data_IF_538787876711
#
_entry.id   IF_538787876711
#
_cell.length_a   1.000
_cell.length_b   1.000
_cell.length_c   1.000
_cell.angle_alpha   90.00
_cell.angle_beta   90.00
_cell.angle_gamma   90.00
#
_symmetry.space_group_name_H-M   'P 1'
#
loop_
_entity.id
_entity.type
_entity.pdbx_description
1 polymer ?
#
# COMPACT_ATOMS: atom_id res chain seq x y z
N UNK A 1 -15.19 -16.19 22.36
CA UNK A 1 -13.47 -16.28 22.51
C UNK A 1 -13.05 -15.39 20.96
N UNK A 2 -12.50 -13.95 21.20
CA UNK A 2 -11.98 -13.54 20.43
C UNK A 2 -10.83 -13.75 19.66
N UNK A 3 -10.92 -13.41 17.92
CA UNK A 3 -9.78 -13.89 17.43
C UNK A 3 -8.98 -13.56 17.50
N UNK A 4 -7.69 -14.47 17.39
CA UNK A 4 -6.35 -13.95 17.33
C UNK A 4 -5.85 -13.72 16.15
N UNK A 5 -5.23 -12.76 15.58
CA UNK A 5 -4.02 -12.60 14.27
C UNK A 5 -3.42 -13.48 13.92
N UNK A 6 -4.06 -14.00 12.66
CA UNK A 6 -3.09 -15.41 11.95
C UNK A 6 -3.03 -14.88 10.46
N UNK A 7 -1.98 -15.85 9.89
CA UNK A 7 -2.38 -16.19 8.15
C UNK A 7 -2.02 -17.43 8.07
N UNK A 8 -3.02 -17.31 6.91
CA UNK A 8 -3.59 -18.57 6.57
C UNK A 8 -2.56 -18.82 5.08
N UNK A 9 -1.95 -19.99 5.03
CA UNK A 9 -1.83 -19.92 3.02
C UNK A 9 -2.06 -21.06 2.68
N UNK A 10 -3.11 -20.67 1.76
CA UNK A 10 -4.14 -21.87 1.11
C UNK A 10 -3.41 -22.13 -0.48
N UNK A 11 -2.57 -21.39 -1.33
CA UNK A 11 -2.28 -22.18 -2.31
C UNK A 11 -1.28 -21.05 -2.80
N UNK A 12 -0.36 -22.16 -3.58
CA UNK A 12 0.66 -21.69 -4.39
C UNK A 12 0.41 -21.67 -5.96
N UNK A 13 1.33 -21.04 -6.77
CA UNK A 13 2.01 -21.14 -8.16
C UNK A 13 3.14 -20.87 -8.42
N UNK A 14 4.12 -21.60 -8.15
CA UNK A 14 5.54 -21.09 -7.82
C UNK A 14 5.40 -20.40 -6.62
N UNK A 15 6.42 -19.36 -7.30
CA UNK A 15 6.60 -18.11 -5.40
C UNK A 15 5.33 -17.36 -5.23
N UNK A 16 3.83 -17.72 -6.25
CA UNK A 16 3.09 -16.58 -5.95
C UNK A 16 1.99 -17.24 -4.96
N UNK A 17 1.33 -16.48 -3.74
CA UNK A 17 0.66 -17.46 -2.71
C UNK A 17 -0.58 -16.70 -2.65
N UNK A 18 -1.55 -17.75 -2.72
CA UNK A 18 -2.99 -17.02 -2.01
C UNK A 18 -3.27 -17.88 -0.40
N UNK A 19 -3.35 -16.46 0.81
CA UNK A 19 -4.08 -16.63 1.68
C UNK A 19 -5.23 -15.53 2.10
N UNK A 20 -4.60 -15.60 3.22
CA UNK A 20 -5.79 -14.96 4.19
C UNK A 20 -5.24 -14.70 5.49
N UNK A 21 -5.45 -13.32 5.81
CA UNK A 21 -5.12 -12.58 7.02
C UNK A 21 -5.91 -12.50 8.35
N UNK A 22 -5.80 -13.25 9.04
CA UNK A 22 -7.67 -12.90 9.99
C UNK A 22 -7.26 -12.14 10.89
N UNK A 23 -8.09 -10.79 11.26
CA UNK A 23 -7.74 -10.64 12.28
C UNK A 23 -9.32 -10.15 12.95
N UNK A 24 -9.46 -8.99 14.11
CA UNK A 24 -10.38 -8.95 15.15
C UNK A 24 -11.99 -8.33 14.19
N UNK A 25 -11.34 -7.34 12.72
CA UNK A 25 -12.16 -6.82 12.15
C UNK A 25 -12.39 -7.42 11.22
N UNK A 26 -11.77 -8.30 10.70
CA UNK A 26 -12.14 -8.78 9.41
C UNK A 26 -11.12 -9.97 8.88
N UNK A 27 -11.43 -10.69 7.71
CA UNK A 27 -10.36 -11.69 7.11
C UNK A 27 -9.94 -10.85 5.78
N UNK A 28 -8.79 -10.69 5.54
CA UNK A 28 -8.20 -10.24 4.38
C UNK A 28 -7.48 -10.99 3.50
N UNK A 29 -7.96 -11.09 2.15
CA UNK A 29 -8.15 -12.18 1.36
C UNK A 29 -6.57 -11.06 0.57
N UNK A 30 -5.51 -12.17 0.57
CA UNK A 30 -4.06 -11.98 -0.10
C UNK A 30 -3.85 -12.64 -1.53
N UNK A 31 -2.95 -12.34 -2.57
CA UNK A 31 -2.62 -10.89 -2.43
C UNK A 31 -3.75 -9.57 -2.48
N UNK A 32 -3.63 -8.79 -1.86
CA UNK A 32 -4.43 -7.64 -0.99
C UNK A 32 -3.83 -6.61 -1.55
N UNK A 33 -4.16 -5.43 -2.56
CA UNK A 33 -4.46 -4.10 -2.43
C UNK A 33 -5.01 -3.50 -1.72
N UNK A 34 -4.48 -2.41 -0.56
CA UNK A 34 -5.07 -1.27 0.49
C UNK A 34 -5.01 0.26 0.16
N UNK A 35 -6.34 0.43 -0.36
CA UNK A 35 -6.37 1.80 -0.74
C UNK A 35 -6.48 2.62 0.43
N UNK A 36 -5.23 3.67 -0.11
CA UNK A 36 -4.76 5.04 0.85
C UNK A 36 -5.65 5.90 1.48
N UNK A 37 -6.09 5.90 2.53
CA UNK A 37 -6.51 6.39 3.51
C UNK A 37 -5.93 7.58 4.16
N UNK A 38 -5.40 8.93 3.70
CA UNK A 38 -4.49 9.80 4.04
C UNK A 38 -4.08 10.81 5.25
N UNK A 39 -5.70 10.69 5.50
CA UNK A 39 -6.56 11.49 5.91
C UNK A 39 -7.68 11.22 6.57
N UNK A 40 -7.45 10.12 7.55
CA UNK A 40 -8.85 8.98 7.77
C UNK A 40 -9.93 9.37 6.88
N UNK A 41 -9.40 9.07 5.15
CA UNK A 41 -10.55 9.24 4.26
C UNK A 41 -9.68 8.70 3.01
N UNK A 42 -10.32 7.90 1.80
CA UNK A 42 -9.80 7.00 0.95
C UNK A 42 -10.18 8.57 0.13
N UNK A 43 -9.04 9.29 -0.39
CA UNK A 43 -10.02 10.37 -1.00
C UNK A 43 -10.93 10.22 -2.44
N UNK A 44 -12.01 11.16 -2.56
CA UNK A 44 -13.23 11.13 -3.32
C UNK A 44 -13.75 9.68 -3.43
N UNK A 45 -13.81 9.01 -2.17
CA UNK A 45 -14.68 7.61 -2.17
C UNK A 45 -15.58 7.72 -0.76
N UNK A 46 -16.54 7.33 -1.09
CA UNK A 46 -17.43 6.78 0.29
C UNK A 46 -16.62 5.54 1.69
N UNK A 47 -16.69 5.73 2.44
CA UNK A 47 -16.39 3.83 2.61
C UNK A 47 -16.70 2.91 2.58
N UNK A 48 -18.31 3.03 2.77
CA UNK A 48 -18.96 1.98 2.13
C UNK A 48 -18.51 1.12 0.37
N UNK A 49 -18.60 2.46 -0.44
CA UNK A 49 -18.17 2.20 -1.85
C UNK A 49 -16.84 1.37 -2.13
N UNK A 50 -15.93 2.19 -1.33
CA UNK A 50 -14.51 0.99 -0.86
C UNK A 50 -14.74 -0.15 -0.69
N UNK A 51 -15.24 -0.30 0.36
CA UNK A 51 -15.81 -1.90 0.53
C UNK A 51 -16.74 -2.76 -0.54
N UNK A 52 -17.35 -1.74 -1.00
CA UNK A 52 -18.01 -2.59 -2.35
C UNK A 52 -17.34 -2.97 -3.70
N UNK A 53 -16.61 -2.07 -3.74
CA UNK A 53 -15.22 -2.56 -4.87
C UNK A 53 -14.61 -3.92 -4.33
N UNK A 54 -14.66 -4.69 -3.44
CA UNK A 54 -14.05 -5.77 -2.89
C UNK A 54 -12.94 -5.43 -1.59
N UNK A 55 -12.48 -4.11 -1.43
CA UNK A 55 -11.25 -3.82 -0.43
C UNK A 55 -11.60 -4.29 0.87
N UNK A 56 -10.83 -4.84 1.20
CA UNK A 56 -10.92 -6.04 2.91
C UNK A 56 -9.85 -5.03 3.85
N UNK A 57 -9.09 -4.31 2.84
CA UNK A 57 -8.52 -3.35 4.49
C UNK A 57 -8.12 -2.34 3.64
N UNK A 58 -7.97 -0.99 4.39
CA UNK A 58 -6.93 -0.05 3.72
C UNK A 58 -5.88 0.49 4.54
N UNK A 59 -5.04 1.19 4.03
CA UNK A 59 -4.15 2.10 4.51
C UNK A 59 -4.06 3.66 5.58
N UNK A 60 -4.04 3.77 6.98
CA UNK A 60 -4.30 4.84 7.51
C UNK A 60 -2.69 5.00 7.55
N UNK A 61 -2.76 6.57 7.10
CA UNK A 61 -1.15 7.54 7.25
C UNK A 61 -1.08 7.98 8.61
N UNK A 62 -0.17 7.43 9.39
CA UNK A 62 0.07 7.87 10.84
C UNK A 62 0.87 9.11 10.70
N UNK A 63 0.99 9.73 9.84
CA UNK A 63 2.37 11.11 10.18
C UNK A 63 1.07 12.38 9.73
N UNK A 64 0.04 12.09 8.94
CA UNK A 64 -1.23 13.15 8.99
C UNK A 64 -1.90 13.16 9.92
N UNK A 65 -2.44 12.24 10.17
CA UNK A 65 -3.21 11.76 11.45
C UNK A 65 -2.54 12.77 13.00
N UNK A 66 -1.63 12.12 12.63
CA UNK A 66 -0.86 12.71 14.28
C UNK A 66 -0.90 14.60 14.29
N UNK A 67 -0.29 14.90 13.05
CA UNK A 67 -0.20 16.11 12.95
C UNK A 67 -2.04 17.08 13.28
N UNK A 68 -2.78 16.20 12.35
CA UNK A 68 -3.93 16.95 12.18
C UNK A 68 -5.00 15.48 11.45
N UNK A 69 -6.03 15.11 12.91
CA UNK A 69 -6.45 16.26 13.97
C UNK A 69 -5.83 15.81 15.01
N UNK A 70 -5.32 14.88 15.24
CA UNK A 70 -3.99 14.53 16.49
C UNK A 70 -4.52 13.06 17.21
N UNK A 71 -3.73 12.10 16.92
CA UNK A 71 -4.22 11.17 17.32
C UNK A 71 -4.77 10.86 18.90
N UNK A 72 -4.76 11.32 19.56
CA UNK A 72 -5.32 12.26 21.02
C UNK A 72 -6.50 12.39 20.77
N UNK A 73 -6.86 12.79 20.11
CA UNK A 73 -7.99 12.85 19.59
C UNK A 73 -9.21 12.14 18.94
N UNK A 74 -8.71 10.85 17.61
CA UNK A 74 -9.30 10.32 17.40
C UNK A 74 -9.58 8.76 18.44
N UNK A 75 -8.79 8.97 19.31
CA UNK A 75 -8.49 7.81 20.09
C UNK A 75 -9.92 8.31 21.04
N UNK A 76 -10.21 9.43 21.74
CA UNK A 76 -10.98 10.08 22.38
C UNK A 76 -12.62 9.79 21.57
N UNK A 77 -12.49 9.93 20.70
CA UNK A 77 -13.42 9.96 19.10
C UNK A 77 -13.96 8.76 19.12
N UNK A 78 -13.54 7.87 19.44
CA UNK A 78 -13.63 6.55 19.95
C UNK A 78 -12.71 5.44 18.28
N UNK A 79 -11.50 6.12 17.79
CA UNK A 79 -10.75 5.47 16.97
C UNK A 79 -11.11 5.64 16.02
N UNK A 80 -9.72 5.29 15.24
CA UNK A 80 -9.82 5.88 13.54
C UNK A 80 -10.62 5.12 12.96
N UNK A 81 -11.51 3.98 13.13
CA UNK A 81 -12.42 3.27 12.51
C UNK A 81 -13.64 3.83 12.82
N UNK A 82 -14.08 4.45 13.83
CA UNK A 82 -14.97 4.76 14.35
C UNK A 82 -15.26 6.09 13.37
N UNK A 83 -14.13 6.63 13.65
CA UNK A 83 -13.61 8.34 13.16
C UNK A 83 -14.02 8.18 11.88
N UNK A 84 -13.47 7.23 10.77
CA UNK A 84 -14.05 7.11 9.30
C UNK A 84 -14.55 6.65 8.55
N UNK A 85 -15.86 5.71 9.72
CA UNK A 85 -16.61 5.03 9.56
C UNK A 85 -16.04 3.76 8.60
N UNK A 86 -14.97 3.35 9.36
CA UNK A 86 -14.71 2.16 8.55
C UNK A 86 -14.36 0.70 9.34
N UNK A 87 -15.24 0.20 9.42
CA UNK A 87 -15.37 -1.13 10.71
C UNK A 87 -14.89 -2.36 10.39
N UNK A 88 -13.70 -2.26 9.22
CA UNK A 88 -13.37 -3.17 8.86
C UNK A 88 -11.53 -3.28 8.98
N UNK A 89 -10.66 -4.43 9.15
CA UNK A 89 -9.42 -3.72 9.31
C UNK A 89 -8.65 -2.67 8.32
N UNK A 90 -7.90 -1.98 9.24
CA UNK A 90 -6.82 -0.90 8.88
C UNK A 90 -5.53 -1.38 9.06
N UNK A 91 -4.40 -0.99 8.24
CA UNK A 91 -3.07 -1.23 8.80
C UNK A 91 -2.32 0.40 8.49
N UNK A 92 -1.19 0.97 9.78
CA UNK A 92 -0.82 2.39 9.63
C UNK A 92 0.56 1.82 9.58
N UNK A 93 0.69 2.98 8.77
CA UNK A 93 1.93 3.15 8.27
C UNK A 93 2.92 3.48 9.60
N UNK A 94 4.14 3.73 10.01
CA UNK A 94 5.03 4.67 10.97
C UNK A 94 5.00 5.72 11.17
N UNK A 95 4.78 6.52 9.78
CA UNK A 95 4.80 7.89 9.35
C UNK A 95 6.67 8.60 8.71
N UNK A 96 7.34 7.40 9.18
CA UNK A 96 8.90 7.54 9.00
C UNK A 96 8.93 7.85 7.06
N UNK A 97 8.64 7.39 6.39
CA UNK A 97 8.69 7.95 5.11
C UNK A 97 7.94 8.98 4.64
N UNK A 98 7.32 9.88 5.31
CA UNK A 98 6.90 11.29 5.27
C UNK A 98 7.29 12.07 5.80
N UNK A 99 8.08 11.80 7.27
CA UNK A 99 8.82 12.45 8.03
C UNK A 99 10.16 13.00 6.78
N UNK A 100 11.00 12.08 6.34
CA UNK A 100 12.30 11.90 5.51
C UNK A 100 12.23 12.41 4.32
N UNK A 101 10.54 12.91 3.57
CA UNK A 101 10.01 13.26 2.05
C UNK A 101 9.67 14.57 2.66
N UNK A 102 8.95 14.82 3.41
CA UNK A 102 8.08 16.10 3.12
C UNK A 102 8.42 16.85 4.06
N UNK A 103 9.16 16.84 5.73
CA UNK A 103 9.82 17.47 6.52
C UNK A 103 11.02 18.15 5.65
N UNK A 104 11.44 18.95 5.24
CA UNK A 104 12.58 20.06 5.28
C UNK A 104 13.75 20.00 6.11
N UNK A 105 13.31 20.45 7.02
CA UNK A 105 13.57 21.04 8.42
C UNK A 105 13.61 19.58 8.86
N UNK A 106 14.14 18.68 9.13
CA UNK A 106 14.70 17.20 10.42
C UNK A 106 15.82 17.29 10.94
N UNK A 107 15.58 16.64 11.56
CA UNK A 107 17.45 16.20 12.64
C UNK A 107 16.97 14.62 13.03
N UNK A 108 17.60 13.85 12.62
CA UNK A 108 17.73 12.27 12.64
C UNK A 108 19.25 11.57 13.50
N UNK A 109 18.45 10.80 14.69
CA UNK A 109 19.74 10.18 15.49
C UNK A 109 19.01 8.66 16.18
N UNK A 110 19.97 8.52 16.71
CA UNK A 110 19.49 6.91 17.45
C UNK A 110 18.03 6.99 17.83
N UNK A 111 17.84 7.87 18.57
CA UNK A 111 16.41 8.00 19.62
C UNK A 111 15.57 8.21 18.70
N UNK A 112 15.54 8.96 17.14
CA UNK A 112 14.45 9.03 16.78
C UNK A 112 14.54 10.09 15.83
N UNK A 113 13.56 10.90 15.47
CA UNK A 113 13.47 12.18 14.37
C UNK A 113 12.77 13.07 15.09
N UNK A 114 13.15 14.37 14.88
CA UNK A 114 12.85 15.52 15.47
C UNK A 114 12.57 16.69 13.54
N UNK A 115 11.16 17.08 13.39
CA UNK A 115 10.89 17.33 12.72
C UNK A 115 9.83 18.85 12.43
N UNK A 116 10.02 19.89 11.65
CA UNK A 116 8.34 21.16 11.86
C UNK A 116 7.52 20.19 10.73
N UNK A 117 6.22 20.80 11.21
CA UNK A 117 4.92 19.79 10.99
C UNK A 117 4.78 21.23 9.72
N UNK A 118 4.45 20.45 8.83
CA UNK A 118 4.32 21.40 7.19
C UNK A 118 2.56 21.85 7.50
N UNK A 119 2.05 21.87 8.37
CA UNK A 119 0.48 21.92 8.71
C UNK A 119 0.60 23.57 9.51
N UNK A 120 1.28 23.61 10.42
CA UNK A 120 1.43 24.66 10.98
C UNK A 120 2.79 25.30 11.90
N UNK A 121 3.50 24.75 11.17
CA UNK A 121 5.24 24.90 11.60
C UNK A 121 5.27 24.25 13.26
N UNK A 122 4.77 23.73 13.63
CA UNK A 122 5.22 23.11 14.83
C UNK A 122 6.15 22.09 15.26
N UNK A 123 6.95 22.30 16.50
CA UNK A 123 7.98 20.72 16.28
C UNK A 123 7.42 19.80 17.04
N UNK A 124 7.70 18.87 16.02
CA UNK A 124 7.30 17.04 17.19
C UNK A 124 8.41 15.78 16.43
N UNK A 125 8.78 15.42 17.67
CA UNK A 125 9.40 14.42 18.05
C UNK A 125 9.04 12.76 17.48
N UNK A 126 9.50 12.04 16.39
CA UNK A 126 8.66 10.88 16.24
C UNK A 126 10.13 9.66 16.73
N UNK A 127 9.77 9.04 18.27
CA UNK A 127 10.23 7.58 18.12
C UNK A 127 9.70 6.49 17.74
N UNK A 128 10.58 5.32 17.74
CA UNK A 128 10.09 3.79 17.67
C UNK A 128 8.32 3.53 18.76
N UNK A 129 8.84 4.47 19.84
CA UNK A 129 8.18 4.18 21.03
C UNK A 129 6.64 5.05 20.99
N UNK A 130 6.93 6.27 20.44
CA UNK A 130 5.32 7.51 20.10
C UNK A 130 4.70 6.69 18.87
N UNK A 131 5.53 6.34 18.11
CA UNK A 131 5.17 5.97 16.68
C UNK A 131 4.34 4.45 17.18
N UNK A 132 4.72 3.51 17.57
CA UNK A 132 3.95 2.66 18.53
C UNK A 132 2.55 3.37 19.22
N UNK A 133 2.69 4.11 20.10
CA UNK A 133 1.65 4.76 20.89
C UNK A 133 0.85 5.35 20.00
N UNK A 134 1.02 6.17 19.04
CA UNK A 134 0.12 6.59 17.59
C UNK A 134 -0.59 5.60 17.24
N UNK A 135 -0.26 4.56 16.99
CA UNK A 135 -0.70 3.60 16.29
C UNK A 135 -1.81 3.13 17.01
N UNK A 136 -1.43 2.75 18.49
CA UNK A 136 -2.56 1.98 19.18
C UNK A 136 -3.44 3.24 19.31
N UNK A 137 -3.31 4.57 19.37
CA UNK A 137 -4.35 5.45 20.00
C UNK A 137 -5.41 5.66 18.42
N UNK A 138 -4.92 5.17 17.52
CA UNK A 138 -5.57 5.28 16.33
C UNK A 138 -6.42 3.47 16.18
N UNK A 139 -5.85 2.66 17.37
CA UNK A 139 -6.52 1.46 16.97
C UNK A 139 -6.38 0.38 15.81
N UNK A 140 -5.54 0.84 15.05
CA UNK A 140 -5.03 -0.41 13.83
C UNK A 140 -4.67 -1.47 14.01
N UNK A 141 -5.48 -2.11 13.27
CA UNK A 141 -4.99 -4.06 13.35
C UNK A 141 -3.73 -3.93 12.65
N UNK A 142 -3.29 -3.48 11.98
CA UNK A 142 -1.75 -3.75 11.05
C UNK A 142 -0.78 -2.50 11.95
N UNK A 143 0.02 -2.60 12.70
CA UNK A 143 0.75 -1.62 13.14
C UNK A 143 2.42 -1.95 12.51
N UNK A 144 3.08 -0.92 12.22
CA UNK A 144 4.52 -0.78 10.97
C UNK A 144 5.28 -0.14 11.94
N UNK A 145 6.37 -1.04 11.88
CA UNK A 145 7.62 -0.34 12.80
C UNK A 145 8.31 1.30 12.14
N UNK A 146 8.39 1.87 13.24
CA UNK A 146 9.35 2.95 12.56
C UNK A 146 10.43 2.55 11.94
N UNK A 147 10.95 3.04 10.94
CA UNK A 147 12.00 2.73 10.10
C UNK A 147 12.55 4.12 9.73
N UNK A 148 14.11 4.00 9.15
CA UNK A 148 14.84 4.92 8.44
C UNK A 148 14.92 4.69 6.74
N UNK A 149 13.87 4.87 5.77
CA UNK A 149 13.93 5.15 4.64
C UNK A 149 14.80 5.77 3.83
N UNK A 150 15.88 5.21 3.24
CA UNK A 150 16.72 6.41 2.30
C UNK A 150 16.21 6.14 0.80
N UNK A 151 16.49 7.87 -0.01
CA UNK A 151 16.22 7.41 -1.36
C UNK A 151 17.14 6.93 -2.17
N UNK A 152 16.84 6.14 -3.26
CA UNK A 152 17.97 5.33 -4.32
C UNK A 152 18.22 6.41 -5.53
N UNK A 153 19.32 6.42 -6.20
CA UNK A 153 20.73 5.87 -5.62
C UNK A 153 21.19 6.57 -3.96
N UNK A 154 21.45 5.45 -3.29
CA UNK A 154 22.63 5.84 -2.63
C UNK A 154 23.88 5.21 -2.18
N UNK A 155 24.86 5.94 -0.99
CA UNK A 155 25.86 5.29 -0.94
C UNK A 155 25.65 3.97 0.22
N UNK A 156 26.78 2.60 -0.75
CA UNK A 156 26.60 1.42 0.39
C UNK A 156 27.05 1.49 1.56
N UNK A 157 27.81 2.39 2.32
CA UNK A 157 27.59 2.64 3.65
C UNK A 157 26.60 3.33 4.48
N UNK A 158 26.31 3.87 4.01
CA UNK A 158 24.63 4.78 3.87
C UNK A 158 23.28 4.27 4.40
N UNK A 159 23.63 3.28 3.31
CA UNK A 159 21.78 2.06 3.47
C UNK A 159 22.34 1.12 4.26
N UNK A 160 23.64 0.70 4.27
CA UNK A 160 23.77 -0.09 5.41
C UNK A 160 23.71 0.53 7.49
N UNK A 161 23.83 1.87 7.24
CA UNK A 161 23.78 2.01 8.50
C UNK A 161 22.48 2.77 8.82
N UNK A 162 21.56 3.18 7.82
CA UNK A 162 20.10 3.12 8.02
C UNK A 162 19.59 1.66 8.05
N UNK A 163 19.78 0.93 7.61
CA UNK A 163 19.34 -0.85 7.77
C UNK A 163 19.72 -0.90 9.27
N UNK A 164 20.72 -0.92 9.83
CA UNK A 164 21.29 -0.88 11.02
C UNK A 164 20.59 -0.68 12.16
N UNK A 165 20.00 0.85 11.85
CA UNK A 165 19.11 1.91 12.73
C UNK A 165 18.30 1.41 12.87
N UNK A 166 17.14 1.13 11.83
CA UNK A 166 15.96 0.27 11.33
C UNK A 166 15.78 -0.62 12.63
N UNK A 167 16.85 -2.19 11.93
CA UNK A 167 16.37 -2.81 12.62
C UNK A 167 16.84 -2.66 14.56
N UNK A 168 17.54 -1.88 15.06
CA UNK A 168 17.29 -1.24 16.54
C UNK A 168 16.47 -0.90 16.61
N UNK A 169 15.74 -0.14 15.59
CA UNK A 169 13.94 0.78 15.90
C UNK A 169 13.54 -0.40 16.13
N UNK A 170 13.28 -1.35 15.09
CA UNK A 170 12.72 -2.77 14.85
C UNK A 170 12.49 -3.47 16.58
N UNK A 171 13.15 -3.64 17.03
CA UNK A 171 13.67 -3.89 18.62
C UNK A 171 12.42 -2.88 19.82
N UNK A 172 12.83 -2.03 19.36
CA UNK A 172 12.42 -1.03 20.04
C UNK A 172 10.86 -0.74 19.98
N UNK A 173 10.25 -0.94 18.61
CA UNK A 173 9.01 -0.96 18.63
C UNK A 173 8.25 -2.25 19.01
N UNK A 174 9.10 -3.39 18.62
CA UNK A 174 8.50 -4.56 19.38
C UNK A 174 8.56 -4.68 20.99
N UNK A 175 9.10 -3.99 21.75
CA UNK A 175 8.96 -4.11 23.09
C UNK A 175 7.96 -2.70 23.69
N UNK A 176 7.65 -1.68 23.11
CA UNK A 176 6.94 -0.78 23.15
C UNK A 176 5.22 -1.03 22.62
N UNK A 177 5.54 -2.33 21.45
CA UNK A 177 3.94 -3.16 21.49
C UNK A 177 3.64 -3.82 22.38
N UNK A 178 4.23 -4.70 22.85
CA UNK A 178 4.19 -5.44 23.61
C UNK A 178 3.50 -6.74 23.00
N UNK A 179 2.62 -7.59 24.12
CA UNK A 179 1.66 -8.14 23.90
C UNK A 179 0.37 -8.09 23.20
N UNK A 180 0.06 -8.10 22.11
CA UNK A 180 -1.25 -8.10 21.78
C UNK A 180 -1.56 -8.66 20.37
N UNK A 181 -2.91 -10.14 21.67
CA UNK A 181 -2.75 -10.59 20.27
C UNK A 181 -3.39 -11.26 18.73
N UNK A 182 -4.34 -9.53 18.94
CA UNK A 182 -5.43 -9.15 17.95
C UNK A 182 -5.10 -8.34 17.46
N UNK A 183 -3.84 -7.59 17.29
CA UNK A 183 -3.18 -6.53 16.60
C UNK A 183 -1.82 -7.50 15.99
N UNK A 184 -1.02 -6.52 15.05
CA UNK A 184 -0.28 -6.73 14.55
C UNK A 184 1.13 -6.27 14.46
N UNK A 185 2.30 -6.55 14.50
CA UNK A 185 3.59 -5.64 14.44
C UNK A 185 3.88 -5.93 13.48
N UNK A 186 4.30 -5.46 12.14
CA UNK A 186 5.28 -5.71 11.16
C UNK A 186 6.30 -5.10 10.92
N UNK A 187 7.67 -5.89 10.76
CA UNK A 187 8.98 -5.18 10.78
C UNK A 187 9.31 -4.78 8.93
N UNK A 188 10.13 -4.15 9.14
CA UNK A 188 10.69 -3.90 7.54
C UNK A 188 11.75 -3.96 7.19
N UNK A 189 12.38 -5.20 6.11
CA UNK A 189 12.95 -5.24 5.76
C UNK A 189 13.75 -3.66 4.94
N UNK A 190 14.91 -3.13 5.30
CA UNK A 190 15.38 -2.35 4.51
C UNK A 190 16.71 -3.07 4.09
N UNK A 191 17.97 -2.14 3.25
CA UNK A 191 19.08 -2.74 2.46
C UNK A 191 19.15 -2.03 1.31
N UNK A 192 18.45 -0.95 0.79
CA UNK A 192 18.40 -0.65 -0.50
C UNK A 192 18.13 -1.33 -1.67
N UNK A 193 19.13 -0.95 -2.67
CA UNK A 193 19.51 -1.98 -3.86
C UNK A 193 20.17 -2.99 -3.74
N UNK A 194 20.75 -3.28 -2.57
CA UNK A 194 21.99 -4.84 -2.38
C UNK A 194 21.57 -5.53 -1.40
N UNK A 195 21.47 -6.65 -2.55
CA UNK A 195 20.71 -7.96 -2.16
C UNK A 195 21.58 -8.55 -0.60
N UNK A 196 22.88 -8.50 -0.62
CA UNK A 196 23.52 -9.27 1.02
C UNK A 196 22.94 -8.14 1.96
N UNK A 197 22.55 -6.89 1.88
CA UNK A 197 21.75 -5.99 3.10
C UNK A 197 20.51 -6.14 3.34
N UNK A 198 19.49 -6.59 2.06
CA UNK A 198 18.05 -7.14 2.34
C UNK A 198 18.45 -8.88 3.14
N UNK A 199 19.11 -9.39 2.80
CA UNK A 199 18.86 -10.81 3.18
C UNK A 199 19.13 -10.89 4.71
N UNK A 200 20.43 -10.29 4.76
CA UNK A 200 20.63 -9.46 6.51
C UNK A 200 19.71 -9.08 7.01
N UNK A 201 19.21 -7.81 6.64
CA UNK A 201 18.01 -7.32 7.53
C UNK A 201 16.68 -8.39 7.58
N UNK A 202 16.35 -9.13 6.36
CA UNK A 202 14.97 -9.89 6.34
C UNK A 202 15.85 -11.11 7.73
N UNK A 203 16.67 -11.68 7.87
CA UNK A 203 17.06 -12.55 8.72
C UNK A 203 16.91 -12.09 9.69
N UNK A 204 17.37 -11.17 10.26
CA UNK A 204 17.31 -10.38 11.55
C UNK A 204 16.15 -9.76 12.02
N UNK A 205 15.01 -9.72 11.26
CA UNK A 205 13.91 -9.31 11.10
C UNK A 205 12.68 -10.81 11.24
N UNK A 206 13.35 -11.56 11.09
CA UNK A 206 12.59 -12.84 11.08
C UNK A 206 13.11 -14.08 12.07
N UNK A 207 14.07 -13.82 12.64
CA UNK A 207 14.54 -14.16 14.13
C UNK A 207 13.41 -13.28 15.27
N UNK A 208 12.88 -12.31 14.98
CA UNK A 208 12.23 -11.37 15.86
C UNK A 208 10.87 -12.07 15.90
N UNK A 209 10.72 -12.93 15.40
CA UNK A 209 9.22 -13.79 15.08
C UNK A 209 8.30 -12.60 15.60
N UNK A 210 7.97 -11.33 14.49
CA UNK A 210 6.65 -10.59 14.10
C UNK A 210 5.64 -11.38 13.41
N UNK A 211 4.67 -10.82 13.46
CA UNK A 211 3.32 -11.17 12.81
C UNK A 211 3.34 -11.25 11.26
N UNK A 212 4.30 -10.34 10.85
CA UNK A 212 4.47 -10.13 9.03
C UNK A 212 5.56 -9.18 9.11
N UNK A 213 5.96 -9.33 8.04
CA UNK A 213 7.53 -8.49 7.27
C UNK A 213 7.36 -7.73 6.18
N UNK A 214 7.45 -6.45 6.27
CA UNK A 214 6.79 -5.85 4.97
C UNK A 214 8.55 -5.46 4.27
N UNK A 215 8.39 -5.02 3.22
CA UNK A 215 9.81 -4.82 2.34
C UNK A 215 9.43 -3.26 1.84
N UNK A 216 10.96 -2.49 2.41
CA UNK A 216 10.51 -1.05 2.41
C UNK A 216 12.09 -0.12 1.94
N UNK A 217 11.79 0.77 1.70
CA UNK A 217 12.50 1.51 0.80
C UNK A 217 12.78 1.36 -0.77
N UNK A 218 11.69 0.69 -1.58
CA UNK A 218 11.90 0.53 -3.19
C UNK A 218 11.19 1.17 -3.42
N UNK A 219 10.28 1.48 -4.67
CA UNK A 219 9.73 2.42 -5.52
C UNK A 219 9.93 3.62 -4.90
N UNK A 220 11.28 3.87 -4.72
CA UNK A 220 12.13 5.37 -4.27
C UNK A 220 12.72 5.98 -5.25
N UNK A 221 12.70 5.62 -6.01
CA UNK A 221 13.86 6.44 -7.68
C UNK A 221 14.65 5.12 -8.24
N UNK A 222 14.67 3.91 -7.89
CA UNK A 222 15.25 2.69 -8.53
C UNK A 222 14.88 2.70 -9.70
N UNK A 223 14.82 1.39 -10.71
CA UNK A 223 14.69 0.95 -11.71
C UNK A 223 13.99 -0.26 -11.43
N UNK A 224 12.92 -1.07 -12.06
CA UNK A 224 11.60 -2.05 -11.84
C UNK A 224 12.64 -3.27 -11.64
N UNK A 225 13.72 -3.13 -12.62
CA UNK A 225 14.47 -4.67 -12.34
C UNK A 225 15.15 -4.65 -11.37
N UNK A 226 15.99 -3.22 -10.74
CA UNK A 226 16.68 -3.39 -9.70
C UNK A 226 15.40 -3.80 -8.12
N UNK A 227 14.47 -3.25 -8.52
CA UNK A 227 12.97 -3.73 -7.32
C UNK A 227 12.86 -5.01 -7.34
N UNK A 228 12.53 -5.57 -8.70
CA UNK A 228 11.96 -6.68 -9.05
C UNK A 228 13.18 -7.62 -8.37
N UNK A 229 14.71 -7.99 -8.64
CA UNK A 229 15.95 -8.21 -8.16
C UNK A 229 15.91 -8.62 -6.45
N UNK A 230 15.62 -6.90 -5.95
CA UNK A 230 15.51 -7.03 -4.47
C UNK A 230 14.19 -7.93 -3.44
N UNK A 231 13.41 -7.86 -4.76
CA UNK A 231 12.29 -9.13 -4.18
C UNK A 231 12.50 -10.33 -3.83
N UNK A 232 13.13 -10.66 -5.08
CA UNK A 232 14.14 -11.94 -5.41
C UNK A 232 15.03 -12.72 -4.65
N UNK A 233 15.63 -11.74 -3.80
CA UNK A 233 17.01 -11.47 -2.64
C UNK A 233 15.65 -11.74 -1.67
N UNK A 234 14.98 -11.00 -1.25
CA UNK A 234 14.43 -10.66 0.36
C UNK A 234 13.25 -11.65 0.64
N UNK A 235 12.57 -12.05 -0.90
CA UNK A 235 11.18 -13.06 0.31
C UNK A 235 11.17 -14.14 0.16
N UNK A 236 12.29 -14.85 -0.46
CA UNK A 236 12.80 -16.25 0.28
C UNK A 236 13.46 -16.37 1.26
N UNK A 237 13.99 -15.58 2.13
CA UNK A 237 14.61 -15.13 3.18
C UNK A 237 13.20 -15.08 4.59
N UNK A 238 12.13 -14.69 3.93
CA UNK A 238 10.99 -13.98 4.85
C UNK A 238 10.31 -15.63 4.79
N UNK A 239 9.51 -15.92 6.08
CA UNK A 239 9.07 -16.82 6.82
C UNK A 239 7.62 -17.02 6.19
N UNK A 240 7.42 -18.32 5.62
CA UNK A 240 6.37 -18.83 4.68
C UNK A 240 5.17 -18.95 5.16
N UNK A 241 4.91 -18.76 6.81
CA UNK A 241 3.81 -18.46 7.13
C UNK A 241 3.38 -17.37 7.75
N UNK A 242 4.04 -16.31 7.04
CA UNK A 242 4.06 -14.94 7.72
C UNK A 242 3.26 -14.11 6.56
N UNK A 243 2.47 -13.01 6.31
CA UNK A 243 2.34 -12.10 4.82
C UNK A 243 3.60 -11.22 4.60
N UNK A 244 4.17 -11.21 3.34
CA UNK A 244 4.94 -10.26 2.54
C UNK A 244 4.11 -8.62 2.39
N UNK A 245 4.66 -7.69 2.62
CA UNK A 245 4.18 -6.05 2.05
C UNK A 245 4.97 -5.61 1.90
N UNK A 246 4.81 -5.17 0.07
CA UNK A 246 5.47 -4.39 -0.61
C UNK A 246 5.01 -2.97 -0.51
N UNK A 247 5.78 -1.83 0.14
CA UNK A 247 5.32 -1.11 0.64
C UNK A 247 5.56 0.45 -0.94
N UNK A 248 4.40 0.95 -0.84
CA UNK A 248 4.48 2.15 -1.78
C UNK A 248 4.31 1.87 -3.15
N UNK A 249 4.48 0.28 -3.35
CA UNK A 249 4.66 0.13 -4.96
C UNK A 249 3.18 0.04 -5.41
N UNK A 250 3.16 0.81 -6.72
CA UNK A 250 1.92 -0.04 -7.23
C UNK A 250 1.29 0.33 -8.83
N UNK A 251 2.05 0.18 -10.16
CA UNK A 251 1.47 0.04 -10.93
C UNK A 251 0.93 -1.71 -11.06
N UNK A 252 -0.26 -1.74 -12.16
CA UNK A 252 -0.84 -2.98 -11.98
C UNK A 252 -0.07 -3.77 -12.28
N UNK A 253 1.15 -3.78 -13.59
CA UNK A 253 2.26 -4.34 -13.37
C UNK A 253 3.36 -4.58 -12.60
N UNK A 254 3.65 -3.64 -11.87
CA UNK A 254 4.18 -4.11 -10.69
C UNK A 254 3.72 -5.14 -9.78
N UNK A 255 2.54 -4.88 -9.66
CA UNK A 255 1.83 -5.74 -8.59
C UNK A 255 2.18 -6.74 -9.05
N UNK A 256 1.48 -7.23 -10.33
CA UNK A 256 1.34 -8.69 -10.87
C UNK A 256 3.21 -9.05 -10.72
N UNK A 257 4.00 -8.65 -10.88
CA UNK A 257 5.30 -8.98 -11.21
C UNK A 257 5.84 -9.44 -9.51
N UNK A 258 5.43 -8.39 -8.61
CA UNK A 258 5.79 -8.72 -7.17
C UNK A 258 4.83 -9.80 -6.59
N UNK A 259 3.79 -10.29 -6.81
CA UNK A 259 3.03 -11.41 -6.78
C UNK A 259 3.56 -12.71 -6.85
N UNK A 260 4.62 -12.53 -8.28
CA UNK A 260 4.75 -13.72 -9.29
C UNK A 260 6.69 -14.08 -8.36
N UNK A 261 6.50 -13.17 -7.14
CA UNK A 261 8.05 -13.33 -5.89
C UNK A 261 7.45 -13.25 -5.09
N UNK A 262 6.34 -13.39 -4.73
CA UNK A 262 5.77 -14.31 -3.10
C UNK A 262 5.58 -13.29 -2.24
N UNK A 263 5.22 -12.08 -2.99
CA UNK A 263 4.53 -10.71 -2.14
C UNK A 263 2.75 -10.90 -1.94
N UNK A 264 2.64 -10.69 -0.82
CA UNK A 264 1.13 -11.06 -0.50
C UNK A 264 0.47 -9.47 -0.06
N UNK A 265 1.07 -8.27 0.05
CA UNK A 265 0.16 -6.95 0.11
C UNK A 265 0.88 -6.20 -0.49
N UNK A 266 0.06 -4.65 -0.78
CA UNK A 266 0.12 -3.72 -1.30
C UNK A 266 -0.40 -2.62 -1.25
N UNK A 267 -0.05 -1.17 -0.86
CA UNK A 267 -0.62 -0.18 -1.12
C UNK A 267 0.12 1.02 -1.80
N UNK A 268 -0.74 1.83 -2.27
CA UNK A 268 -0.30 3.15 -3.84
C UNK A 268 -1.35 4.04 -3.61
N UNK A 269 -0.64 5.04 -3.14
CA UNK A 269 -1.56 6.39 -3.73
C UNK A 269 -2.16 6.40 -5.37
N UNK A 270 -1.56 5.75 -5.75
CA UNK A 270 -1.23 5.94 -7.79
C UNK A 270 -3.15 6.18 -8.00
N UNK A 271 -3.59 5.04 -7.66
CA UNK A 271 -5.15 4.97 -8.16
C UNK A 271 -5.76 6.01 -8.31
N UNK A 272 -5.51 6.53 -6.82
CA UNK A 272 -7.13 7.41 -6.52
C UNK A 272 -6.34 8.47 -7.11
N UNK A 273 -4.87 9.43 -7.22
CA UNK A 273 -4.03 9.95 -7.27
C UNK A 273 -4.40 10.36 -8.71
N UNK A 274 -4.10 9.15 -9.82
CA UNK A 274 -4.45 9.43 -10.85
C UNK A 274 -5.57 9.68 -11.76
N UNK A 275 -6.60 8.95 -10.63
CA UNK A 275 -7.86 9.25 -11.04
C UNK A 275 -8.07 10.83 -10.90
N UNK A 276 -7.74 11.50 -9.93
CA UNK A 276 -7.82 12.78 -9.39
C UNK A 276 -7.80 13.62 -10.65
N UNK A 277 -5.93 13.15 -11.31
CA UNK A 277 -5.45 13.46 -12.50
C UNK A 277 -5.97 13.91 -13.76
N UNK A 278 -7.30 12.99 -13.81
CA UNK A 278 -7.54 12.48 -15.20
C UNK A 278 -6.96 11.24 -15.84
N UNK A 279 -6.35 10.44 -14.82
CA UNK A 279 -6.04 9.03 -15.73
C UNK A 279 -6.87 7.93 -15.13
N UNK A 280 -7.24 6.95 -15.68
CA UNK A 280 -7.62 5.58 -15.53
C UNK A 280 -6.74 4.59 -15.84
N UNK A 281 -7.38 3.52 -15.30
CA UNK A 281 -6.78 2.13 -15.27
C UNK A 281 -7.30 1.31 -15.73
N UNK A 282 -7.97 0.32 -16.37
CA UNK A 282 -8.35 -0.67 -16.79
C UNK A 282 -7.80 -2.01 -17.82
N UNK A 283 -8.85 -3.08 -17.96
CA UNK A 283 -8.12 -4.04 -18.78
C UNK A 283 -7.31 -3.98 -19.62
N UNK A 284 -7.36 -2.95 -20.48
CA UNK A 284 -6.89 -2.19 -21.77
C UNK A 284 -6.10 -1.19 -21.43
N UNK A 285 -4.92 -1.20 -20.19
CA UNK A 285 -4.07 -0.45 -19.64
C UNK A 285 -4.98 0.81 -19.62
N UNK A 286 -3.77 1.68 -19.04
CA UNK A 286 -3.56 3.10 -19.01
C UNK A 286 -4.61 4.22 -20.10
N UNK A 287 -5.60 4.99 -19.51
CA UNK A 287 -6.06 5.97 -20.35
C UNK A 287 -6.05 7.37 -20.03
N UNK A 288 -5.65 8.31 -20.50
CA UNK A 288 -5.67 9.77 -20.23
C UNK A 288 -6.94 10.46 -20.86
N UNK A 289 -7.95 10.58 -19.99
CA UNK A 289 -9.32 11.89 -20.45
C UNK A 289 -8.91 12.71 -20.81
N UNK A 290 -7.59 13.46 -20.61
CA UNK A 290 -7.26 14.49 -20.75
C UNK A 290 -6.91 14.65 -22.53
N UNK A 291 -6.92 13.72 -23.15
CA UNK A 291 -6.59 13.73 -24.79
C UNK A 291 -7.66 13.75 -25.22
N UNK A 292 -8.12 14.61 -26.58
CA UNK A 292 -8.52 14.74 -27.37
C UNK A 292 -9.35 14.07 -28.01
N UNK A 293 -8.83 12.60 -28.43
CA UNK A 293 -9.40 11.41 -28.81
C UNK A 293 -10.75 10.98 -28.26
N UNK A 294 -11.09 11.93 -26.93
CA UNK A 294 -12.41 11.13 -25.80
C UNK A 294 -13.47 11.52 -26.06
N UNK A 295 -13.14 13.00 -26.73
CA UNK A 295 -14.11 14.13 -26.81
C UNK A 295 -15.39 13.75 -27.15
N UNK A 296 -15.55 12.97 -28.41
CA UNK A 296 -16.63 12.15 -29.09
C UNK A 296 -16.58 10.78 -28.96
N UNK A 297 -15.76 10.23 -27.87
CA UNK A 297 -16.31 8.74 -27.98
C UNK A 297 -17.64 8.42 -26.73
N UNK A 298 -18.40 7.94 -27.36
CA UNK A 298 -19.85 7.42 -26.45
C UNK A 298 -19.63 6.32 -25.81
N UNK A 299 -18.18 5.51 -25.94
CA UNK A 299 -17.79 4.19 -25.47
C UNK A 299 -17.93 4.60 -24.08
N UNK A 300 -17.90 3.71 -22.35
CA UNK A 300 -17.98 3.75 -21.55
C UNK A 300 -16.18 3.19 -21.52
N UNK A 301 -15.51 3.67 -20.27
CA UNK A 301 -14.11 3.09 -19.88
C UNK A 301 -13.90 1.78 -20.41
N UNK A 302 -14.67 0.66 -19.37
CA UNK A 302 -15.13 -0.90 -19.78
C UNK A 302 -16.34 -0.67 -19.63
N UNK A 303 -17.48 -1.91 -20.54
CA UNK A 303 -18.50 -2.20 -20.86
C UNK A 303 -18.65 -3.33 -20.01
N UNK A 304 -17.75 -4.23 -19.47
CA UNK A 304 -17.56 -5.55 -18.70
C UNK A 304 -17.26 -5.23 -17.22
N UNK A 305 -16.80 -4.20 -16.91
CA UNK A 305 -16.80 -3.97 -15.35
C UNK A 305 -18.13 -4.00 -14.70
N UNK A 306 -18.09 -4.56 -13.80
CA UNK A 306 -19.09 -4.28 -12.59
C UNK A 306 -19.00 -2.93 -12.14
N UNK A 307 -17.80 -2.29 -12.16
CA UNK A 307 -18.46 -1.03 -11.39
C UNK A 307 -19.03 -0.05 -12.22
N UNK A 308 -19.90 0.64 -12.08
CA UNK A 308 -20.84 1.53 -12.61
C UNK A 308 -19.85 2.94 -13.13
N UNK A 309 -19.14 3.38 -12.50
CA UNK A 309 -17.98 4.56 -12.88
C UNK A 309 -17.23 3.73 -13.99
N UNK A 310 -17.28 3.03 -14.48
CA UNK A 310 -16.11 2.11 -15.84
C UNK A 310 -17.65 2.41 -16.49
N UNK A 311 -18.43 1.45 -16.20
CA UNK A 311 -19.81 0.73 -17.57
C UNK A 311 -20.55 1.85 -17.78
N UNK A 312 -21.22 2.88 -17.11
CA UNK A 312 -22.12 3.31 -17.34
C UNK A 312 -21.92 5.07 -17.92
N UNK A 313 -20.86 5.20 -17.99
CA UNK A 313 -20.31 6.80 -18.19
C UNK A 313 -19.46 6.70 -19.44
N UNK A 314 -19.65 7.92 -20.51
CA UNK A 314 -18.92 7.58 -21.86
C UNK A 314 -17.80 8.62 -21.20
N UNK A 315 -16.99 8.09 -22.25
CA UNK A 315 -15.04 8.88 -22.28
C UNK A 315 -15.94 10.22 -22.70
N UNK A 316 -16.83 10.27 -23.29
CA UNK A 316 -16.28 12.20 -23.83
C UNK A 316 -17.34 13.07 -22.43
N UNK A 317 -18.14 11.92 -21.90
CA UNK A 317 -18.37 12.47 -20.93
C UNK A 317 -17.86 13.25 -19.51
N UNK A 318 -16.60 11.68 -19.11
CA UNK A 318 -15.51 11.94 -18.17
C UNK A 318 -14.81 12.43 -18.82
N UNK A 319 -14.14 13.09 -19.99
CA UNK A 319 -12.99 13.76 -20.96
C UNK A 319 -13.96 14.99 -20.66
N UNK A 320 -14.75 15.29 -20.61
CA UNK A 320 -15.76 17.02 -20.63
C UNK A 320 -15.58 17.38 -19.14
N UNK A 321 -16.04 16.36 -18.32
CA UNK A 321 -16.04 16.77 -16.67
C UNK A 321 -14.31 17.13 -16.09
N UNK A 322 -13.35 16.02 -17.10
CA UNK A 322 -11.79 16.54 -16.28
C UNK A 322 -11.16 17.30 -17.18
N UNK A 323 -11.96 17.89 -17.99
CA UNK A 323 -11.49 19.27 -18.56
C UNK A 323 -11.77 20.38 -18.32
N UNK A 324 -13.23 20.38 -18.01
CA UNK A 324 -14.14 21.32 -16.85
C UNK A 324 -13.22 21.58 -15.25
N UNK A 325 -12.72 20.41 -14.91
CA UNK A 325 -12.13 20.62 -13.52
C UNK A 325 -13.22 20.07 -12.84
N UNK A 326 -14.14 19.43 -13.45
CA UNK A 326 -15.43 19.27 -12.54
C UNK A 326 -15.09 17.95 -11.27
N UNK A 327 -15.56 18.45 -9.75
CA UNK A 327 -14.74 16.89 -8.66
C UNK A 327 -15.39 15.84 -9.03
N UNK A 328 -16.12 15.66 -10.18
CA UNK A 328 -17.15 14.44 -10.01
C UNK A 328 -15.99 13.92 -11.11
N UNK A 329 -15.57 14.16 -12.05
CA UNK A 329 -14.74 13.53 -12.88
C UNK A 329 -13.53 13.03 -11.96
N UNK A 330 -12.78 13.62 -10.81
CA UNK A 330 -12.05 12.78 -10.24
C UNK A 330 -12.46 11.46 -9.04
N UNK A 331 -14.12 12.23 -8.75
CA UNK A 331 -14.64 10.59 -8.25
C UNK A 331 -14.38 9.36 -9.22
N UNK A 332 -15.62 9.89 -10.14
CA UNK A 332 -15.61 8.58 -10.87
C UNK A 332 -14.53 7.80 -11.26
N UNK A 333 -12.71 8.41 -11.58
CA UNK A 333 -11.88 7.83 -12.21
C UNK A 333 -11.31 7.23 -10.82
N UNK A 334 -11.51 8.18 -9.82
CA UNK A 334 -11.07 7.17 -8.86
C UNK A 334 -11.37 6.34 -8.34
N UNK A 335 -13.03 5.82 -8.46
CA UNK A 335 -13.99 4.75 -8.29
C UNK A 335 -13.60 3.48 -9.50
N UNK A 336 -13.29 3.92 -10.46
CA UNK A 336 -12.95 3.01 -11.71
C UNK A 336 -11.59 2.68 -11.63
N UNK A 337 -10.82 3.47 -10.53
CA UNK A 337 -9.21 2.60 -10.62
C UNK A 337 -8.99 1.89 -9.24
N UNK A 338 -9.76 2.58 -8.62
CA UNK A 338 -10.12 1.21 -7.46
C UNK A 338 -10.18 -0.19 -7.29
N UNK A 339 -11.35 0.05 -8.33
CA UNK A 339 -12.28 -0.78 -8.63
C UNK A 339 -11.05 -2.14 -9.72
N UNK A 340 -10.70 -1.77 -10.44
CA UNK A 340 -9.76 -2.37 -10.80
C UNK A 340 -8.43 -2.57 -10.65
N UNK A 341 -7.85 -2.24 -9.30
CA UNK A 341 -6.94 -2.54 -8.91
C UNK A 341 -7.72 -4.18 -7.99
N UNK A 342 -8.95 -3.45 -7.30
CA UNK A 342 -9.74 -4.80 -6.56
C UNK A 342 -9.69 -6.05 -7.45
N UNK A 343 -10.37 -5.61 -8.62
CA UNK A 343 -10.67 -7.18 -9.79
C UNK A 343 -8.92 -7.65 -10.03
N UNK A 344 -7.94 -7.10 -10.40
CA UNK A 344 -6.81 -7.78 -10.49
C UNK A 344 -6.28 -8.50 -9.66
N UNK A 345 -6.51 -8.22 -8.46
CA UNK A 345 -5.86 -8.65 -6.95
C UNK A 345 -6.77 -9.70 -7.16
N UNK A 346 -8.00 -9.97 -7.38
CA UNK A 346 -9.37 -11.28 -7.36
C UNK A 346 -8.19 -12.07 -8.18
N UNK A 347 -8.60 -11.29 -9.45
CA UNK A 347 -8.18 -12.51 -10.68
C UNK A 347 -6.81 -13.20 -10.39
N UNK A 348 -5.66 -12.77 -9.89
CA UNK A 348 -4.31 -12.92 -9.28
C UNK A 348 -4.55 -14.04 -8.48
N UNK A 349 -5.64 -13.66 -6.99
CA UNK A 349 -5.97 -14.97 -6.43
C UNK A 349 -6.84 -16.44 -7.09
N UNK A 350 -7.37 -15.77 -7.91
CA UNK A 350 -8.17 -17.44 -8.63
C UNK A 350 -7.04 -17.95 -9.99
N UNK A 351 -6.42 -17.10 -10.35
CA UNK A 351 -4.85 -18.13 -11.23
C UNK A 351 -4.43 -18.75 -10.38
N UNK A 352 -3.88 -18.34 -8.97
CA UNK A 352 -2.82 -18.88 -8.17
C UNK A 352 -3.49 -19.97 -7.60
N UNK A 353 -5.13 -19.93 -7.30
CA UNK A 353 -5.70 -21.36 -7.02
C UNK A 353 -5.92 -22.75 -7.96
N UNK A 354 -6.12 -22.04 -8.99
CA UNK A 354 -6.26 -22.79 -10.29
C UNK A 354 -4.63 -23.06 -10.81
N UNK A 355 -3.45 -23.09 -10.40
CA UNK A 355 -2.05 -23.20 -10.81
C UNK A 355 -2.11 -22.30 -12.53
N UNK A 356 -2.63 -21.17 -12.44
CA UNK A 356 -2.12 -20.81 -14.14
C UNK A 356 -1.90 -19.06 -13.71
N UNK A 357 -1.65 -18.73 -12.59
CA UNK A 357 -0.84 -17.35 -12.62
C UNK A 357 -0.07 -17.23 -13.70
N UNK A 358 0.79 -17.54 -14.03
CA UNK A 358 1.80 -17.24 -15.07
C UNK A 358 1.14 -16.74 -16.72
N UNK A 359 -0.27 -17.58 -16.97
CA UNK A 359 -0.98 -17.12 -18.32
C UNK A 359 -2.11 -16.40 -18.08
N UNK A 360 -2.46 -15.82 -16.61
CA UNK A 360 -2.71 -14.98 -15.83
C UNK A 360 -2.32 -13.63 -16.40
N UNK A 361 -0.97 -13.65 -16.28
CA UNK A 361 -0.23 -12.35 -16.48
C UNK A 361 0.10 -12.05 -17.69
N UNK A 362 0.32 -12.85 -18.44
CA UNK A 362 0.62 -13.07 -19.96
C UNK A 362 0.00 -12.54 -20.50
N UNK A 363 -1.79 -12.81 -20.17
CA UNK A 363 -2.59 -12.43 -21.10
C UNK A 363 -3.45 -10.60 -20.37
N UNK A 364 -2.97 -10.56 -19.49
CA UNK A 364 -3.31 -9.29 -18.62
C UNK A 364 -2.38 -8.12 -19.63
N UNK A 365 -1.05 -8.53 -19.40
CA UNK A 365 -0.17 -7.79 -20.21
C UNK A 365 -0.31 -7.46 -21.57
N UNK A 366 -0.64 -7.95 -22.52
CA UNK A 366 -1.21 -8.48 -23.94
C UNK A 366 -2.26 -7.44 -23.68
N UNK A 367 -3.05 -8.20 -23.17
CA UNK A 367 -4.68 -6.94 -22.97
C UNK A 367 -4.39 -5.40 -22.46
N UNK A 368 -2.91 -5.35 -22.10
CA UNK A 368 -2.45 -3.53 -21.49
C UNK A 368 -1.77 -3.16 -23.18
N UNK A 369 -1.20 -4.11 -23.68
CA UNK A 369 -0.03 -3.75 -24.66
C UNK A 369 -1.50 -3.44 -25.95
N UNK A 370 -2.16 -4.03 -25.89
CA UNK A 370 -3.47 -3.98 -27.24
C UNK A 370 -3.89 -3.10 -27.11
N UNK A 371 -3.98 -2.28 -26.10
CA UNK A 371 -5.29 -0.92 -25.45
C UNK A 371 -6.85 -1.66 -26.30
N UNK A 372 -7.77 -0.64 -25.99
CA UNK A 372 -9.07 -0.64 -26.74
C UNK A 372 -9.32 0.10 -27.85
N UNK A 373 -7.97 1.17 -28.25
CA UNK A 373 -7.70 1.95 -29.23
C UNK A 373 -6.81 2.06 -29.95
N UNK A 374 -6.81 2.70 -31.01
CA UNK A 374 -5.58 2.68 -32.01
C UNK A 374 -4.12 3.52 -31.25
N UNK A 375 -3.18 3.27 -31.15
CA UNK A 375 -1.98 4.37 -30.52
C UNK A 375 -2.20 5.55 -31.62
N UNK A 376 -1.48 6.55 -30.76
CA UNK A 376 -2.12 7.87 -31.11
C UNK A 376 -0.61 8.39 -31.85
#
# INVERSE_FOLDING_TARGET
MTQAFSFELKARDGAARRGEILTQRGAIRTPAFMPVGTAATVKAMYPGQVRDLGADIVLGNTYHLMLRPGAERIDRLGGLHSFMNWPHPILTDSGGFQVMSLSTLRSLNEHGVTFKSHVDGAKYEMTPERSIEIQCLLGADIQMQLDECIALPADAARIEAAMELSLRWAERCKQAFGERPQQALFGIVQGGDHAGLRERSADTLSAMNLKGYAIGGLAVGEPQDVMLAMLEATCPRLPAEKPRYLMGVGTPDDLLKAVARGVDMFDCVMPTRAGRHGQAFTRFGRINLRNARHADDPRPLDPTSSCPAASQYSRAYLHHLVRSNEALGGMLLTWNNLAYYQDLMQGARSAIEDGVFGLYCESTSEAWARGDLPAL
#
